data_IF_538152561153
#
_entry.id   IF_538152561153
#
_cell.length_a   1.000
_cell.length_b   1.000
_cell.length_c   1.000
_cell.angle_alpha   90.00
_cell.angle_beta   90.00
_cell.angle_gamma   90.00
#
_symmetry.space_group_name_H-M   'P 1'
#
loop_
_entity.id
_entity.type
_entity.pdbx_description
1 polymer ?
#
# COMPACT_ATOMS: atom_id res chain seq x y z
N UNK A 1 -17.72 -9.91 -1.67
CA UNK A 1 -18.82 -8.93 -0.68
C UNK A 1 -17.68 -7.94 0.47
N UNK A 2 -17.35 -6.97 0.48
CA UNK A 2 -16.75 -6.15 1.40
C UNK A 2 -18.02 -6.31 2.83
N UNK A 3 -17.50 -6.47 3.98
CA UNK A 3 -18.87 -6.68 5.08
C UNK A 3 -19.24 -5.16 4.89
N UNK A 4 -20.44 -4.57 5.15
CA UNK A 4 -20.89 -3.67 4.82
C UNK A 4 -20.54 -2.58 6.17
N UNK A 5 -19.86 -3.02 6.78
CA UNK A 5 -19.55 -2.73 8.66
C UNK A 5 -18.46 -1.40 8.57
N UNK A 6 -17.49 -1.82 7.43
CA UNK A 6 -15.92 -1.08 7.32
C UNK A 6 -16.19 0.02 6.36
N UNK A 7 -16.67 0.26 5.31
CA UNK A 7 -16.56 0.82 4.43
C UNK A 7 -17.36 2.07 5.28
N UNK A 8 -18.59 1.90 5.61
CA UNK A 8 -19.47 2.57 7.13
C UNK A 8 -18.62 3.45 8.17
N UNK A 9 -17.38 2.33 9.12
CA UNK A 9 -16.53 2.72 9.55
C UNK A 9 -15.92 3.89 9.28
N UNK A 10 -15.38 4.01 7.96
CA UNK A 10 -14.23 5.16 7.49
C UNK A 10 -14.94 5.85 7.30
N UNK A 11 -16.34 6.19 6.79
CA UNK A 11 -16.80 7.29 6.17
C UNK A 11 -17.06 8.44 7.51
N UNK A 12 -17.14 7.40 8.85
CA UNK A 12 -17.92 8.35 9.97
C UNK A 12 -16.55 8.35 11.27
N UNK A 13 -15.20 7.85 10.65
CA UNK A 13 -14.34 7.96 11.84
C UNK A 13 -14.04 9.38 12.23
N UNK A 14 -13.46 9.86 13.43
CA UNK A 14 -12.93 11.11 13.70
C UNK A 14 -11.40 10.69 14.05
N UNK A 15 -11.12 12.05 14.47
CA UNK A 15 -9.05 11.67 14.81
C UNK A 15 -8.99 10.55 15.73
N UNK A 16 -8.08 10.26 15.84
CA UNK A 16 -7.99 9.19 17.27
C UNK A 16 -8.54 7.93 16.84
N UNK A 17 -9.74 7.79 16.13
CA UNK A 17 -10.43 6.51 15.72
C UNK A 17 -9.58 5.29 15.43
N UNK A 18 -9.69 3.78 15.78
CA UNK A 18 -9.24 2.62 15.41
C UNK A 18 -10.53 1.98 14.76
N UNK A 19 -10.38 1.85 13.78
CA UNK A 19 -11.11 0.78 12.49
C UNK A 19 -10.25 -0.46 12.54
N UNK A 20 -10.80 -1.74 13.07
CA UNK A 20 -10.39 -2.93 12.94
C UNK A 20 -10.80 -3.76 12.04
N UNK A 21 -10.52 -4.30 11.36
CA UNK A 21 -10.69 -5.31 10.50
C UNK A 21 -10.55 -7.00 11.23
N UNK A 22 -11.68 -7.60 10.92
CA UNK A 22 -11.63 -9.06 11.52
C UNK A 22 -10.91 -10.34 10.49
N UNK A 23 -10.42 -10.66 11.23
CA UNK A 23 -10.17 -12.19 10.79
C UNK A 23 -10.71 -12.53 9.11
N UNK A 24 -10.25 -12.56 8.29
CA UNK A 24 -11.40 -13.00 6.76
C UNK A 24 -10.46 -12.45 5.71
N UNK A 25 -10.93 -12.84 4.63
CA UNK A 25 -10.84 -12.90 3.05
C UNK A 25 -11.76 -11.14 2.57
N UNK A 26 -11.04 -10.71 2.20
CA UNK A 26 -11.92 -8.69 1.61
C UNK A 26 -11.24 -8.90 0.01
N UNK A 27 -12.38 -8.97 -0.84
CA UNK A 27 -12.30 -9.25 -1.98
C UNK A 27 -12.75 -8.35 -3.10
N UNK A 28 -12.60 -7.20 -3.84
CA UNK A 28 -12.76 -6.48 -4.87
C UNK A 28 -13.07 -5.04 -4.08
N UNK A 29 -12.18 -4.77 -3.04
CA UNK A 29 -12.45 -3.99 -2.20
C UNK A 29 -11.51 -2.73 -2.45
N UNK A 30 -12.24 -1.67 -2.75
CA UNK A 30 -11.84 -0.08 -3.17
C UNK A 30 -12.11 0.76 -2.00
N UNK A 31 -11.06 0.60 -1.19
CA UNK A 31 -11.16 1.63 0.12
C UNK A 31 -10.66 3.29 -0.23
N UNK A 32 -11.29 4.33 -0.02
CA UNK A 32 -10.35 5.72 0.05
C UNK A 32 -10.81 6.29 1.16
N UNK A 33 -9.73 6.46 1.97
CA UNK A 33 -9.92 7.44 3.29
C UNK A 33 -9.78 8.86 2.88
N UNK A 34 -10.93 9.64 2.90
CA UNK A 34 -10.96 10.75 3.16
C UNK A 34 -10.89 11.96 4.07
N UNK A 35 -11.04 11.16 5.43
CA UNK A 35 -10.98 12.00 6.55
C UNK A 35 -9.82 11.62 7.06
N UNK A 36 -9.44 12.44 7.66
CA UNK A 36 -7.71 12.73 8.47
C UNK A 36 -7.82 12.63 9.44
N UNK A 37 -6.63 12.52 10.56
CA UNK A 37 -6.57 12.50 11.73
C UNK A 37 -5.32 13.95 11.82
N UNK A 38 -4.86 14.03 13.20
CA UNK A 38 -4.45 14.64 13.54
C UNK A 38 -2.97 14.06 14.03
N UNK A 39 -1.51 14.77 14.14
CA UNK A 39 -0.30 14.10 14.53
C UNK A 39 -0.44 13.32 15.76
N UNK A 40 -0.88 14.39 17.30
CA UNK A 40 -1.54 13.36 18.31
C UNK A 40 -2.87 12.03 18.24
N UNK A 41 -3.41 12.40 17.02
CA UNK A 41 -4.66 11.62 16.91
C UNK A 41 -4.71 10.96 15.30
N UNK A 42 -4.03 10.31 15.10
CA UNK A 42 -4.13 9.91 13.44
C UNK A 42 -5.12 9.17 14.05
N UNK A 43 -6.13 8.84 12.74
CA UNK A 43 -6.85 7.73 12.10
C UNK A 43 -6.44 6.07 11.70
N UNK A 44 -6.74 5.14 12.31
CA UNK A 44 -5.79 4.08 12.49
C UNK A 44 -6.75 3.03 11.59
N UNK A 45 -6.50 2.52 10.46
CA UNK A 45 -6.89 1.45 9.92
C UNK A 45 -6.31 0.06 10.07
N UNK A 46 -6.55 -1.09 11.19
CA UNK A 46 -5.48 -1.88 11.14
C UNK A 46 -6.25 -3.24 11.25
N UNK A 47 -5.72 -4.52 10.77
CA UNK A 47 -6.07 -6.06 10.85
C UNK A 47 -6.16 -6.22 12.85
N UNK A 48 -7.34 -6.73 13.01
CA UNK A 48 -7.00 -7.43 15.04
C UNK A 48 -6.24 -8.38 15.13
N UNK A 49 -5.88 -9.33 13.89
CA UNK A 49 -4.32 -10.20 14.01
C UNK A 49 -3.85 -9.36 12.93
N UNK A 50 -2.89 -8.82 12.66
CA UNK A 50 -1.83 -8.87 11.82
C UNK A 50 -1.86 -9.90 10.84
N UNK A 51 -1.84 -9.94 9.65
CA UNK A 51 -1.55 -10.85 8.06
C UNK A 51 -2.89 -11.74 8.31
N UNK A 52 -3.76 -11.38 9.15
CA UNK A 52 -5.33 -12.44 8.67
C UNK A 52 -5.96 -11.20 8.24
N UNK A 53 -6.20 -10.08 7.89
CA UNK A 53 -6.94 -9.59 7.17
C UNK A 53 -6.27 -9.31 5.68
N UNK A 54 -6.95 -10.12 4.88
CA UNK A 54 -6.18 -10.37 3.55
C UNK A 54 -7.34 -9.57 2.19
N UNK A 55 -6.52 -9.29 1.69
CA UNK A 55 -6.83 -8.11 0.61
C UNK A 55 -6.83 -8.81 -1.00
N UNK A 56 -7.86 -9.26 -1.70
CA UNK A 56 -7.44 -10.42 -3.19
C UNK A 56 -8.23 -9.62 -3.95
N UNK A 57 -8.09 -10.14 -5.37
CA UNK A 57 -9.02 -9.60 -6.34
C UNK A 57 -8.67 -7.98 -6.86
N UNK A 58 -9.19 -7.19 -7.37
CA UNK A 58 -9.03 -5.86 -7.35
C UNK A 58 -9.22 -4.95 -6.61
N UNK A 59 -8.09 -5.26 -5.36
CA UNK A 59 -8.05 -4.78 -3.88
C UNK A 59 -7.74 -3.54 -4.35
N UNK A 60 -7.85 -2.28 -3.22
CA UNK A 60 -6.71 -1.44 -3.65
C UNK A 60 -7.11 -0.32 -2.13
N UNK A 61 -6.44 0.69 -1.75
CA UNK A 61 -6.34 1.29 -0.56
C UNK A 61 -5.61 2.58 -1.00
N UNK A 62 -6.75 3.76 -1.05
CA UNK A 62 -6.01 4.89 -0.94
C UNK A 62 -6.16 5.91 0.41
N UNK A 63 -4.90 6.36 1.00
CA UNK A 63 -5.01 7.38 1.72
C UNK A 63 -5.21 8.73 1.43
N UNK A 64 -6.03 9.17 1.45
CA UNK A 64 -6.47 10.74 0.72
C UNK A 64 -6.59 11.56 1.63
N UNK A 65 -6.16 11.48 2.70
CA UNK A 65 -6.01 12.85 3.68
C UNK A 65 -5.14 12.64 4.85
N UNK A 66 -4.30 13.46 5.58
CA UNK A 66 -3.18 13.70 6.28
C UNK A 66 -3.54 12.48 7.79
N UNK A 67 -2.51 12.27 8.38
CA UNK A 67 -1.98 10.91 9.21
C UNK A 67 -3.49 10.08 9.41
N UNK A 68 -3.11 9.20 8.52
CA UNK A 68 -3.74 8.42 8.50
C UNK A 68 -3.04 7.02 8.82
N UNK A 69 -2.98 6.03 9.25
CA UNK A 69 -2.19 5.35 9.70
C UNK A 69 -2.61 3.53 9.08
N UNK A 70 -2.24 2.87 8.13
CA UNK A 70 -2.63 1.56 7.73
C UNK A 70 -1.79 0.31 8.06
N UNK A 71 -2.46 -0.33 9.35
CA UNK A 71 -1.43 -1.56 9.51
C UNK A 71 -1.62 -2.67 9.91
N UNK A 72 -0.84 -3.74 9.28
CA UNK A 72 -1.10 -5.16 9.83
C UNK A 72 -1.75 -5.87 8.42
N UNK A 73 -1.87 -5.12 7.44
CA UNK A 73 -3.21 -5.98 6.01
C UNK A 73 -1.73 -6.85 5.57
N UNK A 74 -2.59 -7.43 4.75
CA UNK A 74 -1.98 -8.80 4.00
C UNK A 74 -2.45 -8.87 2.42
N UNK A 75 -2.21 -8.27 1.43
CA UNK A 75 -2.37 -8.38 -0.09
C UNK A 75 -1.78 -10.02 -0.61
N UNK A 76 -2.69 -10.47 -1.01
CA UNK A 76 -2.91 -11.75 -1.34
C UNK A 76 -2.93 -11.95 -2.67
N UNK A 77 -2.33 -12.33 -3.97
CA UNK A 77 -2.89 -13.38 -5.07
C UNK A 77 -3.67 -12.26 -5.79
N UNK A 78 -4.38 -10.87 -5.80
CA UNK A 78 -4.94 -10.29 -6.39
C UNK A 78 -4.15 -9.35 -7.74
N UNK A 79 -5.17 -8.64 -8.76
CA UNK A 79 -4.33 -8.14 -9.98
C UNK A 79 -5.39 -6.83 -9.88
N UNK A 80 -4.76 -5.83 -10.46
CA UNK A 80 -5.32 -4.85 -10.61
C UNK A 80 -6.12 -4.67 -11.81
N UNK A 81 -6.86 -5.98 -12.16
CA UNK A 81 -7.52 -5.79 -13.97
C UNK A 81 -7.88 -5.12 -14.40
N UNK A 82 -7.79 -4.58 -15.41
CA UNK A 82 -8.50 -3.40 -16.57
C UNK A 82 -8.09 -1.99 -16.27
N UNK A 83 -7.11 -1.62 -14.43
CA UNK A 83 -6.64 -0.37 -14.12
C UNK A 83 -5.56 0.12 -15.24
N UNK A 84 -5.79 1.37 -15.26
CA UNK A 84 -5.18 2.06 -16.10
C UNK A 84 -3.75 2.54 -15.87
N UNK A 85 -2.71 2.54 -16.76
CA UNK A 85 -1.50 3.11 -16.64
C UNK A 85 -1.05 3.69 -14.99
N UNK A 86 -0.34 3.95 -14.66
CA UNK A 86 -0.05 4.73 -13.09
C UNK A 86 -1.48 4.31 -11.77
N UNK A 87 -2.13 3.11 -12.26
CA UNK A 87 -2.75 2.32 -11.11
C UNK A 87 -2.03 2.18 -9.54
N UNK A 88 -2.36 2.02 -8.42
CA UNK A 88 -1.73 1.85 -6.87
C UNK A 88 -2.42 0.32 -6.76
N UNK A 89 -2.24 -0.21 -6.03
CA UNK A 89 -2.97 -1.38 -4.92
C UNK A 89 -2.48 -0.41 -3.63
N UNK A 90 -1.83 0.34 -3.07
CA UNK A 90 -1.06 1.32 -2.13
C UNK A 90 -0.61 2.43 -2.04
N UNK A 91 -1.95 3.58 -2.33
CA UNK A 91 -1.73 5.00 -2.92
C UNK A 91 -1.27 5.42 -1.07
N UNK A 92 -0.43 6.87 -1.20
CA UNK A 92 -0.24 7.34 0.00
C UNK A 92 -0.59 8.88 -0.52
N UNK A 93 -1.97 8.84 -0.93
CA UNK A 93 -2.26 10.49 -1.66
C UNK A 93 -2.63 11.42 -0.23
N UNK A 94 -1.74 11.52 0.92
CA UNK A 94 -1.50 12.16 1.74
C UNK A 94 -0.56 13.10 2.70
N UNK A 95 -0.68 13.46 3.70
CA UNK A 95 0.64 14.50 4.25
C UNK A 95 0.85 13.37 5.71
N UNK A 96 1.91 13.17 6.10
CA UNK A 96 2.01 12.32 7.59
C UNK A 96 0.96 11.04 7.65
N UNK A 97 0.69 10.15 5.95
CA UNK A 97 0.46 8.74 5.90
C UNK A 97 1.55 7.76 6.64
N UNK A 98 0.82 6.63 7.00
CA UNK A 98 2.06 5.80 7.55
C UNK A 98 1.17 4.54 7.23
N UNK A 99 2.13 3.96 5.99
CA UNK A 99 1.96 2.26 5.96
C UNK A 99 2.36 1.33 6.66
N UNK A 100 2.47 0.68 8.05
CA UNK A 100 2.95 -0.50 8.68
C UNK A 100 2.95 -1.87 8.62
N UNK A 101 3.82 -2.79 8.71
CA UNK A 101 3.56 -4.28 8.87
C UNK A 101 2.57 -4.71 8.19
N UNK A 102 2.48 -4.09 6.63
CA UNK A 102 1.62 -4.72 5.63
C UNK A 102 2.29 -5.44 4.54
N UNK A 103 1.90 -6.46 4.21
CA UNK A 103 2.58 -6.89 2.45
C UNK A 103 1.82 -7.43 1.80
N UNK A 104 2.59 -7.47 0.60
CA UNK A 104 2.11 -7.70 -0.71
C UNK A 104 2.55 -8.88 -1.66
N UNK A 105 2.06 -9.69 -1.38
CA UNK A 105 2.92 -10.78 -2.55
C UNK A 105 1.65 -11.50 -3.87
N UNK A 106 2.59 -11.38 -5.09
CA UNK A 106 1.86 -11.92 -5.77
C UNK A 106 1.13 -11.54 -6.53
N UNK A 107 0.73 -9.77 -6.16
CA UNK A 107 -0.14 -9.14 -6.69
C UNK A 107 0.11 -8.50 -8.15
N UNK A 108 -0.55 -9.44 -8.96
CA UNK A 108 -0.39 -9.64 -10.35
C UNK A 108 -0.62 -10.02 -11.29
N UNK A 109 -1.12 -9.69 -12.61
CA UNK A 109 -2.03 -10.17 -13.49
C UNK A 109 -1.59 -11.28 -14.13
N UNK A 110 -2.07 -11.63 -14.35
CA UNK A 110 -2.33 -13.34 -15.71
C UNK A 110 -1.15 -12.43 -16.87
N UNK A 111 -1.10 -11.30 -17.61
CA UNK A 111 -0.22 -10.63 -18.55
C UNK A 111 0.31 -10.31 -17.81
N UNK A 112 1.63 -9.98 -17.77
CA UNK A 112 3.11 -9.60 -17.87
C UNK A 112 2.69 -7.62 -18.04
N UNK A 113 1.83 -7.08 -18.97
CA UNK A 113 2.40 -6.07 -19.81
C UNK A 113 1.11 -4.99 -19.00
N UNK A 114 0.84 -5.51 -17.96
CA UNK A 114 0.09 -4.52 -17.28
C UNK A 114 0.39 -3.48 -16.24
N UNK A 115 0.72 -1.96 -16.50
CA UNK A 115 1.76 -1.27 -15.66
C UNK A 115 0.74 -0.90 -14.59
N UNK A 116 1.29 -0.92 -13.37
CA UNK A 116 0.76 -0.27 -11.99
C UNK A 116 2.01 -0.29 -10.93
N UNK A 117 1.50 0.74 -9.80
CA UNK A 117 2.62 0.38 -8.97
C UNK A 117 1.68 -0.69 -7.52
N UNK A 118 2.72 -1.04 -6.68
CA UNK A 118 2.35 -2.08 -5.54
C UNK A 118 2.12 -0.62 -4.08
N UNK A 119 3.07 0.16 -4.14
CA UNK A 119 2.89 1.47 -3.52
C UNK A 119 3.44 2.54 -4.46
N UNK A 120 2.21 3.91 -4.04
CA UNK A 120 2.47 4.95 -4.62
C UNK A 120 2.51 5.77 -3.63
N UNK A 121 3.06 6.54 -4.09
CA UNK A 121 3.46 8.28 -2.93
C UNK A 121 3.22 9.46 -3.64
N UNK A 122 2.10 9.90 -3.50
CA UNK A 122 0.90 11.14 -4.08
C UNK A 122 1.40 12.56 -2.81
N UNK A 123 1.60 12.24 -2.14
CA UNK A 123 1.74 13.19 -0.93
C UNK A 123 3.15 13.36 -0.37
N UNK A 124 3.30 14.10 0.62
CA UNK A 124 4.63 14.60 0.97
C UNK A 124 4.48 13.75 2.93
N UNK A 125 6.25 13.47 2.85
CA UNK A 125 6.09 13.32 4.65
C UNK A 125 5.62 11.67 5.22
N UNK A 126 5.15 11.31 4.07
CA UNK A 126 4.41 9.82 4.17
C UNK A 126 5.67 8.70 4.86
N UNK A 127 5.38 7.62 5.32
CA UNK A 127 6.22 6.60 6.13
C UNK A 127 5.62 5.44 5.21
N UNK A 128 6.63 4.91 4.90
CA UNK A 128 6.26 3.24 4.43
C UNK A 128 7.45 2.63 5.31
N UNK A 129 7.10 1.88 6.29
CA UNK A 129 7.83 1.08 7.29
C UNK A 129 7.44 -0.57 7.39
N UNK A 130 8.58 -1.48 7.80
CA UNK A 130 7.88 -2.81 8.02
C UNK A 130 7.03 -4.06 7.26
N UNK A 131 7.69 -3.47 5.71
CA UNK A 131 6.45 -4.18 5.41
C UNK A 131 7.33 -5.24 4.35
N UNK A 132 6.71 -5.88 3.47
CA UNK A 132 7.12 -7.37 2.88
C UNK A 132 6.56 -7.53 1.73
N UNK A 133 7.51 -7.36 0.42
CA UNK A 133 6.75 -7.65 -0.35
C UNK A 133 7.58 -8.55 -1.79
N UNK A 134 6.77 -9.05 -1.82
CA UNK A 134 7.19 -10.99 -2.96
C UNK A 134 6.59 -10.74 -3.97
N UNK A 135 7.21 -11.28 -5.17
CA UNK A 135 6.82 -11.72 -6.73
C UNK A 135 5.96 -11.20 -7.98
N UNK A 136 6.39 -9.61 -7.63
CA UNK A 136 6.06 -8.62 -8.62
C UNK A 136 6.43 -8.88 -9.93
N UNK A 137 5.18 -9.00 -10.90
CA UNK A 137 5.83 -9.58 -12.45
C UNK A 137 5.12 -7.92 -13.65
N UNK A 138 4.40 -7.24 -12.78
CA UNK A 138 3.69 -6.07 -13.91
C UNK A 138 4.64 -5.19 -14.17
N UNK A 139 4.16 -4.37 -15.00
CA UNK A 139 5.04 -3.32 -15.35
C UNK A 139 5.15 -2.25 -14.11
N UNK A 140 5.37 -0.75 -14.97
CA UNK A 140 5.77 0.40 -13.65
C UNK A 140 6.82 -0.46 -12.25
N UNK A 141 7.86 0.12 -11.43
CA UNK A 141 8.18 -0.22 -10.11
C UNK A 141 7.39 -0.86 -8.99
N UNK A 142 8.34 -1.22 -8.59
CA UNK A 142 7.29 -1.72 -7.11
C UNK A 142 6.66 -0.20 -6.02
N UNK A 143 7.29 1.05 -5.97
CA UNK A 143 7.02 1.79 -5.51
C UNK A 143 7.24 2.77 -6.39
N UNK A 144 6.34 3.75 -6.78
CA UNK A 144 6.83 4.80 -7.33
C UNK A 144 6.44 6.32 -6.47
N UNK A 145 6.87 7.08 -6.83
CA UNK A 145 6.57 8.56 -6.02
C UNK A 145 6.43 9.82 -7.29
N UNK A 146 5.54 10.42 -6.84
CA UNK A 146 4.58 11.09 -7.96
C UNK A 146 5.84 12.90 -7.85
N UNK A 147 6.29 13.45 -9.25
CA UNK A 147 7.33 14.02 -9.32
C UNK A 147 6.86 15.13 -8.41
N UNK A 148 5.76 15.83 -8.09
CA UNK A 148 5.74 17.06 -7.43
C UNK A 148 4.76 16.84 -5.87
N UNK A 149 4.78 17.89 -5.36
CA UNK A 149 4.21 17.38 -4.21
C UNK A 149 4.44 16.51 -3.14
N UNK A 150 5.43 15.66 -3.83
CA UNK A 150 5.29 13.99 -3.32
C UNK A 150 6.87 14.03 -2.67
N UNK A 151 7.62 14.86 -1.58
CA UNK A 151 9.07 15.05 -1.00
C UNK A 151 8.61 14.80 0.49
N UNK A 152 9.89 14.53 0.93
CA UNK A 152 10.61 13.63 2.14
C UNK A 152 9.69 12.33 2.78
N UNK A 153 9.25 11.53 1.96
CA UNK A 153 8.48 10.24 1.49
C UNK A 153 9.77 9.51 2.14
N UNK A 154 9.75 8.52 3.14
CA UNK A 154 10.43 7.39 3.74
C UNK A 154 10.03 5.84 3.38
N UNK A 155 10.80 5.03 3.17
CA UNK A 155 10.77 3.91 3.20
C UNK A 155 11.88 3.24 3.99
N UNK A 156 11.63 2.47 5.13
CA UNK A 156 12.42 1.95 5.96
C UNK A 156 12.40 0.35 6.60
N UNK A 157 12.98 -0.11 6.63
CA UNK A 157 12.99 -1.71 7.38
C UNK A 157 12.34 -2.18 6.37
N UNK A 158 12.19 -2.58 5.31
CA UNK A 158 11.25 -3.50 4.35
C UNK A 158 11.82 -4.30 3.67
N UNK A 159 11.10 -5.30 3.27
CA UNK A 159 11.95 -6.50 2.87
C UNK A 159 11.18 -6.52 1.36
N UNK A 160 12.15 -6.74 0.76
CA UNK A 160 11.67 -6.99 -1.16
C UNK A 160 12.51 -8.60 -1.96
N UNK A 161 11.73 -9.09 -2.68
CA UNK A 161 12.11 -10.43 -2.17
C UNK A 161 11.81 -10.85 -4.10
N UNK A 162 12.27 -11.73 -4.69
CA UNK A 162 11.82 -12.39 -5.79
C UNK A 162 11.23 -11.16 -6.99
N UNK A 163 12.03 -10.16 -7.09
CA UNK A 163 11.39 -9.07 -8.28
C UNK A 163 12.23 -9.49 -9.26
N UNK A 164 11.51 -10.38 -10.51
CA UNK A 164 12.33 -11.01 -11.44
C UNK A 164 12.34 -9.52 -12.22
N UNK A 165 13.46 -9.77 -13.18
CA UNK A 165 14.26 -8.57 -13.80
C UNK A 165 13.42 -8.74 -15.04
N UNK A 166 13.14 -7.98 -15.53
CA UNK A 166 12.16 -7.61 -17.12
C UNK A 166 13.16 -6.37 -17.84
N UNK A 167 13.68 -6.60 -19.20
CA UNK A 167 14.46 -5.97 -20.08
C UNK A 167 13.87 -4.74 -20.63
N UNK A 168 12.16 -4.57 -20.24
CA UNK A 168 11.51 -3.22 -20.54
C UNK A 168 11.70 -2.43 -19.79
N UNK A 169 11.66 -0.94 -20.28
CA UNK A 169 12.15 0.13 -19.24
C UNK A 169 10.77 0.75 -18.62
N UNK A 170 10.52 0.16 -17.42
CA UNK A 170 9.94 -0.22 -15.80
C UNK A 170 10.26 -0.90 -14.99
N UNK A 171 10.67 -2.57 -15.04
CA UNK A 171 11.13 -3.10 -14.20
C UNK A 171 12.15 -2.86 -13.22
N UNK A 172 13.12 -1.55 -13.11
CA UNK A 172 14.22 -1.13 -12.10
C UNK A 172 14.00 -1.85 -10.81
N UNK A 173 13.92 -3.34 -9.95
CA UNK A 173 14.36 -3.29 -9.26
C UNK A 173 16.09 -3.06 -8.76
N UNK A 174 16.66 -2.72 -7.78
CA UNK A 174 17.96 -2.48 -8.21
C UNK A 174 18.47 -3.51 -7.09
N UNK A 175 18.30 -4.95 -7.37
CA UNK A 175 18.77 -6.16 -7.11
C UNK A 175 20.49 -6.64 -7.43
N UNK A 176 20.91 -5.70 -6.56
CA UNK A 176 22.50 -6.29 -6.36
C UNK A 176 22.61 -5.96 -5.12
N UNK A 177 22.89 -6.84 -4.17
CA UNK A 177 22.92 -6.69 -2.41
C UNK A 177 23.89 -5.70 -2.48
N UNK A 178 22.57 -4.62 -1.82
CA UNK A 178 23.18 -3.44 -1.08
C UNK A 178 22.52 -3.40 0.33
N UNK A 179 23.12 -4.01 1.30
CA UNK A 179 22.54 -3.57 2.87
C UNK A 179 22.84 -2.00 2.95
N UNK A 180 21.54 -1.49 3.10
CA UNK A 180 21.13 -0.33 3.18
C UNK A 180 21.71 0.00 4.89
N UNK A 181 22.66 0.10 4.76
CA UNK A 181 23.54 0.96 6.01
C UNK A 181 22.86 2.47 6.01
N UNK A 182 21.65 2.46 7.67
CA UNK A 182 21.33 3.70 7.79
C UNK A 182 22.51 4.00 8.40
N UNK A 183 22.84 5.39 7.85
CA UNK A 183 24.03 6.15 8.43
C UNK A 183 22.97 7.48 9.45
N UNK A 184 23.25 7.75 10.00
CA UNK A 184 22.69 8.24 11.00
C UNK A 184 22.25 9.85 11.34
#
# INVERSE_FOLDING_TARGET
>A
MTSPSSTRAVTKAVPGDTINLAKGRYVDVALRLTKGGTESRPITLAAVVPGEAIFSGCSKIELAAPYITLDGLYFLGGALEGEKQGGSVLTLASHHGVIRQTAVVDFKPAASRQGYYWVFFAGEHNLLERCYFKGKNNLEPLIGNALENSRHNTVQSCAFVNLPYDEGNGARSSGSGAQASSTR
#
